data_IF_670936700632
#
_entry.id   IF_670936700632
#
_cell.length_a   1.000
_cell.length_b   1.000
_cell.length_c   1.000
_cell.angle_alpha   90.00
_cell.angle_beta   90.00
_cell.angle_gamma   90.00
#
_symmetry.space_group_name_H-M   'P 1'
#
loop_
_entity.id
_entity.type
_entity.pdbx_description
1 polymer ?
#
# COMPACT_ATOMS: atom_id res chain seq x y z
N UNK A 1 2.64 27.80 5.23
CA UNK A 1 2.50 26.44 4.80
C UNK A 1 2.59 26.05 6.31
N UNK A 2 1.81 25.43 6.45
CA UNK A 2 1.70 24.35 8.15
C UNK A 2 1.39 23.18 7.61
N UNK A 3 2.68 22.37 6.87
CA UNK A 3 3.05 21.15 6.79
C UNK A 3 3.11 20.25 7.86
N UNK A 4 3.10 20.43 9.14
CA UNK A 4 3.12 19.85 10.48
C UNK A 4 1.81 20.02 10.77
N UNK A 5 1.00 20.36 10.99
CA UNK A 5 -0.75 20.29 11.33
C UNK A 5 -0.96 19.53 10.20
N UNK A 6 -0.97 19.50 9.05
CA UNK A 6 -1.40 18.55 7.59
C UNK A 6 -1.25 17.51 8.20
N UNK A 7 0.09 16.95 8.48
CA UNK A 7 0.57 15.56 9.07
C UNK A 7 -0.06 15.13 9.89
N UNK A 8 -0.72 15.82 11.07
CA UNK A 8 -1.02 15.32 12.22
C UNK A 8 -2.39 15.11 11.89
N UNK A 9 -3.43 15.82 10.97
CA UNK A 9 -5.08 16.02 10.62
C UNK A 9 -5.20 14.65 9.57
N UNK A 10 -4.03 13.95 9.32
CA UNK A 10 -4.30 13.22 8.26
C UNK A 10 -4.07 11.54 9.18
N UNK A 11 -5.15 10.69 9.67
CA UNK A 11 -5.23 9.29 10.43
C UNK A 11 -4.19 8.44 10.03
N UNK A 12 -3.70 7.78 10.64
CA UNK A 12 -2.49 6.87 10.40
C UNK A 12 -3.22 5.67 9.92
N UNK A 13 -4.39 5.74 10.27
CA UNK A 13 -5.16 4.68 9.74
C UNK A 13 -5.26 4.78 8.14
N UNK A 14 -5.84 6.07 7.79
CA UNK A 14 -6.16 6.98 6.38
C UNK A 14 -4.29 6.65 5.65
N UNK A 15 -3.45 6.73 6.43
CA UNK A 15 -2.10 6.83 5.73
C UNK A 15 -1.87 5.07 5.31
N UNK A 16 -2.29 4.39 6.51
CA UNK A 16 -1.79 2.81 6.09
C UNK A 16 -2.71 2.35 5.31
N UNK A 17 -4.10 2.71 5.16
CA UNK A 17 -4.91 2.14 3.93
C UNK A 17 -4.85 2.46 2.75
N UNK A 18 -4.30 3.95 2.44
CA UNK A 18 -3.57 4.26 1.18
C UNK A 18 -2.68 3.49 0.76
N UNK A 19 -1.36 3.37 1.41
CA UNK A 19 -0.31 3.43 1.24
C UNK A 19 0.16 1.83 1.37
N UNK A 20 0.71 1.03 0.39
CA UNK A 20 1.16 -0.22 0.82
C UNK A 20 2.46 -0.21 0.80
N UNK A 21 3.35 0.57 1.98
CA UNK A 21 4.66 0.61 2.57
C UNK A 21 5.22 0.20 3.94
N UNK A 22 5.84 -0.53 3.43
CA UNK A 22 6.45 -2.05 4.43
C UNK A 22 7.07 -3.05 4.50
N UNK A 23 7.33 -3.93 5.21
CA UNK A 23 7.82 -5.52 5.47
C UNK A 23 7.21 -5.93 3.83
N UNK A 24 7.14 -7.20 3.32
CA UNK A 24 6.25 -8.25 2.07
C UNK A 24 5.47 -8.36 3.13
N UNK A 25 5.76 -9.12 4.57
CA UNK A 25 4.36 -9.75 5.68
C UNK A 25 3.48 -8.52 5.57
N UNK A 26 3.87 -7.25 5.73
CA UNK A 26 2.76 -6.76 5.97
C UNK A 26 1.75 -5.81 4.70
N UNK A 27 2.49 -5.93 3.62
CA UNK A 27 1.90 -6.03 2.38
C UNK A 27 0.73 -7.07 1.78
N UNK A 28 1.28 -8.29 2.50
CA UNK A 28 0.75 -9.03 2.16
C UNK A 28 -0.82 -9.51 3.04
N UNK A 29 -0.99 -9.21 4.44
CA UNK A 29 -1.63 -9.06 5.11
C UNK A 29 -3.03 -8.40 4.65
N UNK A 30 -2.53 -7.27 4.11
CA UNK A 30 -3.24 -6.11 3.53
C UNK A 30 -4.18 -6.48 2.48
N UNK A 31 -2.96 -6.85 1.58
CA UNK A 31 -3.96 -7.71 0.22
C UNK A 31 -4.59 -8.65 0.10
N UNK A 32 -4.57 -9.47 1.46
CA UNK A 32 -5.44 -10.57 2.28
C UNK A 32 -6.76 -9.68 2.60
N UNK A 33 -6.42 -8.60 3.19
CA UNK A 33 -7.77 -7.76 3.85
C UNK A 33 -8.53 -7.28 2.39
N UNK A 34 -7.79 -6.90 1.38
CA UNK A 34 -8.65 -6.07 0.56
C UNK A 34 -9.05 -7.51 -0.39
N UNK A 35 -8.45 -8.38 -0.31
CA UNK A 35 -9.25 -10.00 -1.12
C UNK A 35 -10.75 -10.10 -0.14
N UNK A 36 -10.84 -10.32 1.03
CA UNK A 36 -12.00 -10.36 1.53
C UNK A 36 -12.99 -9.25 1.49
N UNK A 37 -12.58 -8.47 1.22
CA UNK A 37 -13.31 -7.42 0.89
C UNK A 37 -14.05 -7.27 0.15
N UNK A 38 -13.46 -7.85 -0.91
CA UNK A 38 -14.15 -8.37 -2.30
C UNK A 38 -13.28 -7.08 -3.31
N UNK A 39 -12.26 -6.78 -3.14
CA UNK A 39 -11.75 -6.01 -4.27
C UNK A 39 -11.37 -7.12 -5.28
N UNK A 40 -11.73 -6.96 -6.45
CA UNK A 40 -11.38 -7.47 -7.89
C UNK A 40 -9.92 -6.58 -8.64
N UNK A 41 -10.33 -5.51 -8.23
CA UNK A 41 -9.00 -4.26 -8.52
C UNK A 41 -8.06 -3.49 -8.50
N UNK A 42 -6.91 -3.43 -8.41
CA UNK A 42 -6.40 -2.68 -7.46
C UNK A 42 -5.21 -1.93 -8.33
N UNK A 43 -5.85 -0.69 -8.24
CA UNK A 43 -4.28 0.41 -8.87
C UNK A 43 -3.44 0.05 -8.19
N UNK A 44 -2.26 0.48 -8.89
CA UNK A 44 -1.02 0.91 -7.90
C UNK A 44 0.08 1.43 -8.70
N UNK A 45 0.43 2.51 -7.63
CA UNK A 45 1.33 3.53 -8.45
C UNK A 45 2.68 3.19 -7.80
N UNK A 46 3.80 2.23 -8.05
CA UNK A 46 4.87 1.94 -8.04
C UNK A 46 6.17 3.40 -7.15
N UNK A 47 6.43 3.48 -6.41
CA UNK A 47 7.26 4.51 -6.01
C UNK A 47 8.69 3.63 -5.63
N UNK A 48 9.71 4.47 -6.24
CA UNK A 48 11.09 3.54 -5.92
C UNK A 48 11.85 3.75 -7.61
N UNK A 49 13.08 2.84 -7.46
CA UNK A 49 13.96 3.00 -8.32
C UNK A 49 13.50 1.83 -9.59
N UNK A 50 12.91 0.96 -9.57
CA UNK A 50 13.08 -0.16 -9.91
C UNK A 50 10.78 -0.69 -9.67
N UNK A 51 10.28 0.05 -10.64
CA UNK A 51 9.08 -0.20 -10.70
C UNK A 51 8.91 -2.07 -11.24
N UNK A 52 9.56 -2.36 -11.82
CA UNK A 52 9.47 -3.54 -12.86
C UNK A 52 9.42 -4.63 -11.29
N UNK A 53 10.99 -4.35 -10.85
CA UNK A 53 11.02 -5.41 -9.10
C UNK A 53 9.79 -5.22 -7.83
N UNK A 54 9.22 -4.01 -8.15
CA UNK A 54 8.09 -3.80 -7.19
C UNK A 54 6.99 -4.57 -7.37
N UNK A 55 6.62 -4.56 -8.81
CA UNK A 55 5.44 -5.26 -10.03
C UNK A 55 5.65 -6.74 -9.72
N UNK A 56 6.84 -6.78 -9.54
CA UNK A 56 7.15 -8.51 -9.53
C UNK A 56 6.84 -8.96 -8.06
N UNK A 57 7.27 -8.53 -7.14
CA UNK A 57 7.02 -8.60 -5.72
C UNK A 57 5.50 -8.54 -5.36
N UNK A 58 4.64 -7.80 -5.73
CA UNK A 58 3.70 -7.25 -5.41
C UNK A 58 2.81 -8.81 -6.08
N UNK A 59 3.43 -9.55 -7.17
CA UNK A 59 2.87 -10.70 -7.68
C UNK A 59 3.33 -11.91 -7.02
N UNK A 60 4.11 -11.53 -6.77
CA UNK A 60 4.90 -12.90 -5.89
C UNK A 60 3.97 -12.94 -4.87
N UNK A 61 3.34 -11.78 -4.27
CA UNK A 61 2.63 -11.68 -2.50
C UNK A 61 1.10 -11.94 -2.61
N UNK A 62 1.09 -12.03 -4.33
CA UNK A 62 -0.87 -12.38 -4.35
C UNK A 62 -1.34 -13.46 -4.75
N UNK A 63 -0.26 -14.64 -5.62
CA UNK A 63 -0.17 -15.67 -5.79
C UNK A 63 0.09 -16.51 -4.88
#
# INVERSE_FOLDING_TARGET
GKKDEAAAAVPKQMLENTNLVGPKSYVKERLAAYKEAGVTILSITPVGGDVVQTVETLRELID
#
